data_IF_555000375832
#
_entry.id   IF_555000375832
#
_cell.length_a   1.000
_cell.length_b   1.000
_cell.length_c   1.000
_cell.angle_alpha   90.00
_cell.angle_beta   90.00
_cell.angle_gamma   90.00
#
_symmetry.space_group_name_H-M   'P 1'
#
loop_
_entity.id
_entity.type
_entity.pdbx_description
1 polymer ?
#
# COMPACT_ATOMS: atom_id res chain seq x y z
N UNK A 1 8.26 -45.77 -45.37
CA UNK A 1 8.41 -45.38 -44.64
C UNK A 1 8.85 -44.23 -44.22
N UNK A 2 8.02 -42.91 -43.53
CA UNK A 2 8.62 -41.32 -44.18
C UNK A 2 9.24 -40.83 -43.08
N UNK A 3 10.18 -40.05 -43.43
CA UNK A 3 10.71 -38.30 -43.85
C UNK A 3 10.80 -38.22 -41.96
N UNK A 4 12.30 -38.48 -41.30
CA UNK A 4 12.14 -37.90 -40.31
C UNK A 4 12.45 -36.22 -40.30
N UNK A 5 12.26 -35.36 -39.82
CA UNK A 5 12.07 -34.17 -39.83
C UNK A 5 12.94 -33.36 -38.60
N UNK A 6 14.19 -33.29 -38.86
CA UNK A 6 14.82 -32.18 -37.95
C UNK A 6 14.47 -30.86 -38.50
N UNK A 7 13.63 -30.20 -37.25
CA UNK A 7 13.60 -28.68 -37.79
C UNK A 7 14.89 -28.23 -36.89
N UNK A 8 16.01 -27.57 -37.19
CA UNK A 8 16.70 -26.54 -36.53
C UNK A 8 15.76 -25.48 -35.59
N UNK A 9 15.82 -25.39 -34.08
CA UNK A 9 15.49 -24.82 -33.35
C UNK A 9 16.49 -23.42 -33.58
N UNK A 10 16.80 -22.58 -34.32
CA UNK A 10 17.63 -21.32 -34.29
C UNK A 10 17.66 -20.49 -32.30
N UNK A 11 18.39 -21.48 -32.22
CA UNK A 11 19.12 -20.73 -30.63
C UNK A 11 19.89 -19.87 -30.89
N UNK A 12 19.94 -18.67 -31.16
CA UNK A 12 20.70 -17.36 -30.92
C UNK A 12 20.05 -16.27 -31.27
N UNK A 13 19.89 -15.47 -30.35
CA UNK A 13 19.63 -13.78 -30.10
C UNK A 13 20.14 -13.47 -28.87
N UNK A 14 21.39 -13.68 -28.73
CA UNK A 14 22.37 -13.45 -27.61
C UNK A 14 23.30 -11.93 -28.55
N UNK A 15 22.75 -10.39 -27.74
CA UNK A 15 22.94 -9.31 -28.04
C UNK A 15 24.53 -9.25 -28.81
N UNK A 16 25.08 -8.75 -29.66
CA UNK A 16 26.49 -8.54 -30.36
C UNK A 16 27.06 -7.47 -29.16
N UNK A 17 28.31 -7.34 -29.33
CA UNK A 17 29.05 -6.24 -28.38
C UNK A 17 28.84 -4.72 -28.81
N UNK A 18 28.45 -3.91 -28.12
CA UNK A 18 28.09 -2.76 -28.72
C UNK A 18 29.58 -1.84 -28.91
N UNK A 19 29.65 -0.82 -30.18
CA UNK A 19 30.58 -0.59 -30.56
C UNK A 19 29.46 1.27 -29.63
N UNK A 20 30.79 1.58 -29.33
CA UNK A 20 30.03 3.16 -28.73
C UNK A 20 30.04 4.13 -29.55
N UNK A 21 29.02 4.78 -29.54
CA UNK A 21 28.39 6.08 -30.14
C UNK A 21 27.24 6.44 -29.21
N UNK A 22 27.77 8.01 -28.55
CA UNK A 22 27.10 8.38 -27.85
C UNK A 22 25.88 9.25 -28.93
N UNK A 23 24.34 8.92 -27.95
CA UNK A 23 23.57 9.67 -28.57
C UNK A 23 22.34 9.97 -27.73
N UNK A 24 22.03 10.90 -27.15
CA UNK A 24 20.96 12.12 -26.66
C UNK A 24 19.86 10.87 -26.07
N UNK A 25 19.76 11.54 -24.60
CA UNK A 25 18.31 11.21 -24.25
C UNK A 25 17.76 11.47 -24.92
N UNK A 26 16.63 10.34 -25.94
CA UNK A 26 14.91 10.73 -26.13
C UNK A 26 13.82 9.67 -25.41
N UNK A 27 13.95 10.23 -24.31
CA UNK A 27 12.68 9.77 -23.63
C UNK A 27 11.22 10.44 -24.38
N UNK A 28 10.41 9.59 -25.30
CA UNK A 28 9.12 9.39 -25.25
C UNK A 28 9.24 9.02 -27.11
N UNK A 29 8.11 8.23 -26.82
CA UNK A 29 7.26 7.13 -27.56
C UNK A 29 6.62 8.45 -28.94
N UNK A 30 6.65 7.71 -30.01
CA UNK A 30 5.69 7.83 -31.41
C UNK A 30 5.54 5.97 -31.72
N UNK A 31 4.76 5.68 -31.96
CA UNK A 31 4.18 4.39 -32.42
C UNK A 31 3.74 4.85 -34.28
N UNK A 32 4.78 4.51 -34.81
CA UNK A 32 5.28 4.36 -36.02
C UNK A 32 4.19 2.93 -36.84
N UNK A 33 2.60 3.20 -36.81
CA UNK A 33 2.35 2.17 -38.06
C UNK A 33 2.08 0.84 -37.50
N UNK A 34 0.54 0.51 -37.33
CA UNK A 34 -0.41 -0.69 -37.22
C UNK A 34 -0.51 -1.37 -35.35
N UNK A 35 -1.38 -1.26 -35.09
CA UNK A 35 -1.99 -1.93 -33.24
C UNK A 35 -0.99 -1.44 -32.72
N UNK A 36 -1.49 -0.02 -32.20
CA UNK A 36 -1.41 -0.15 -30.81
C UNK A 36 -2.06 -0.99 -29.18
N UNK A 37 -1.35 -2.54 -29.26
CA UNK A 37 -2.04 -3.25 -27.98
C UNK A 37 -2.58 -2.25 -27.32
N UNK A 38 -3.81 -2.57 -26.70
CA UNK A 38 -4.71 -1.55 -25.54
C UNK A 38 -4.17 -2.00 -24.68
N UNK A 39 -4.40 -0.71 -23.93
CA UNK A 39 -2.98 -0.80 -22.42
C UNK A 39 -4.00 -2.33 -21.35
N UNK A 40 -3.26 -3.08 -20.99
CA UNK A 40 -3.89 -4.25 -20.37
C UNK A 40 -4.78 -3.49 -19.28
N UNK A 41 -5.59 -3.23 -18.49
CA UNK A 41 -6.75 -3.31 -17.91
C UNK A 41 -6.91 -4.09 -17.05
N UNK A 42 -6.83 -4.29 -15.52
CA UNK A 42 -7.16 -5.57 -14.51
C UNK A 42 -8.69 -5.20 -14.35
N UNK A 43 -9.35 -6.19 -14.22
CA UNK A 43 -10.50 -6.66 -13.76
C UNK A 43 -11.17 -5.97 -12.38
N UNK A 44 -11.66 -5.15 -12.67
CA UNK A 44 -12.25 -5.00 -11.31
C UNK A 44 -12.06 -6.00 -9.71
N UNK A 45 -12.68 -7.00 -9.68
CA UNK A 45 -12.34 -7.71 -8.92
C UNK A 45 -11.18 -8.04 -8.45
N UNK A 46 -10.12 -7.67 -9.52
CA UNK A 46 -8.95 -8.25 -9.70
C UNK A 46 -8.18 -7.34 -8.49
N UNK A 47 -8.62 -6.08 -9.27
CA UNK A 47 -7.82 -4.58 -8.64
C UNK A 47 -8.56 -4.97 -6.91
N UNK A 48 -9.87 -5.00 -6.90
CA UNK A 48 -10.43 -5.14 -5.56
C UNK A 48 -9.69 -6.03 -4.43
N UNK A 49 -9.72 -7.58 -4.70
CA UNK A 49 -8.42 -8.13 -3.93
C UNK A 49 -7.41 -7.94 -3.73
N UNK A 50 -6.48 -7.33 -4.70
CA UNK A 50 -5.23 -6.71 -4.36
C UNK A 50 -5.19 -6.03 -3.52
N UNK A 51 -6.51 -4.76 -3.76
CA UNK A 51 -6.38 -3.79 -2.45
C UNK A 51 -6.87 -4.87 -0.80
N UNK A 52 -7.57 -5.46 -0.64
CA UNK A 52 -8.01 -6.24 0.37
C UNK A 52 -6.55 -6.64 0.84
N UNK A 53 -6.10 -7.48 -0.33
CA UNK A 53 -4.44 -8.16 0.32
C UNK A 53 -3.38 -7.20 0.31
N UNK A 54 -3.12 -6.66 -0.06
CA UNK A 54 -2.63 -5.20 0.24
C UNK A 54 -2.73 -4.30 1.99
N UNK A 55 -4.10 -3.77 2.30
CA UNK A 55 -4.30 -3.54 3.67
C UNK A 55 -4.57 -4.19 4.44
N UNK A 56 -4.67 -5.53 4.48
CA UNK A 56 -4.75 -6.86 5.20
C UNK A 56 -3.06 -7.19 5.74
N UNK A 57 -2.31 -6.86 4.96
CA UNK A 57 -0.59 -6.98 5.63
C UNK A 57 -0.28 -5.80 5.45
N UNK A 58 -0.16 -4.61 5.33
CA UNK A 58 0.09 -3.36 5.65
C UNK A 58 -0.50 -2.89 6.88
N UNK A 59 -0.34 -2.10 7.79
CA UNK A 59 -0.42 -1.55 8.98
C UNK A 59 -0.51 0.30 8.87
N UNK A 60 -0.94 0.65 7.85
CA UNK A 60 -0.45 1.81 7.27
C UNK A 60 -2.10 2.41 7.45
N UNK A 61 -2.25 3.90 8.03
CA UNK A 61 -3.77 4.68 8.04
C UNK A 61 -4.00 4.71 6.84
N UNK A 62 -5.76 4.46 6.77
CA UNK A 62 -6.39 4.41 5.31
C UNK A 62 -7.09 6.12 5.31
N UNK A 63 -6.74 7.05 6.16
CA UNK A 63 -7.41 8.53 6.39
C UNK A 63 -6.15 9.05 6.41
N UNK A 64 -6.04 9.65 5.61
CA UNK A 64 -5.00 11.10 5.29
C UNK A 64 -4.78 11.51 6.09
N UNK A 65 -3.42 12.06 7.05
CA UNK A 65 -3.57 12.62 8.24
C UNK A 65 -3.85 14.11 8.52
N UNK A 66 -3.74 14.80 7.17
CA UNK A 66 -4.10 16.38 7.34
C UNK A 66 -5.70 16.34 7.08
N UNK A 67 -6.43 15.76 6.67
CA UNK A 67 -7.96 16.05 6.80
C UNK A 67 -8.86 15.60 8.44
N UNK A 68 -7.99 14.76 8.72
CA UNK A 68 -8.38 13.62 10.05
C UNK A 68 -7.99 14.83 11.36
N UNK A 69 -6.62 15.71 10.94
CA UNK A 69 -5.77 16.38 12.04
C UNK A 69 -7.14 18.00 11.80
N UNK A 70 -7.71 18.41 10.91
CA UNK A 70 -8.31 19.34 10.62
C UNK A 70 -9.80 18.80 10.79
N UNK A 71 -10.19 18.03 10.87
CA UNK A 71 -11.63 17.58 11.57
C UNK A 71 -11.54 17.53 13.28
N UNK A 72 -10.10 16.74 13.72
CA UNK A 72 -10.32 17.06 15.02
C UNK A 72 -10.14 18.56 15.68
N UNK A 73 -9.51 19.35 14.83
CA UNK A 73 -9.38 20.90 15.46
C UNK A 73 -10.65 21.95 15.23
N UNK A 74 -11.26 21.43 14.31
CA UNK A 74 -13.01 22.14 14.00
C UNK A 74 -13.62 21.58 15.03
N UNK A 75 -13.80 20.06 15.49
CA UNK A 75 -14.90 19.83 16.54
C UNK A 75 -13.67 20.08 17.82
N UNK A 76 -12.54 20.22 18.28
CA UNK A 76 -12.41 21.16 19.45
C UNK A 76 -12.74 22.11 19.72
N UNK A 77 -12.53 23.21 18.34
CA UNK A 77 -12.62 24.25 18.65
C UNK A 77 -13.69 24.87 19.12
N UNK A 78 -14.80 24.31 19.11
CA UNK A 78 -16.41 24.39 19.74
C UNK A 78 -16.30 24.33 21.26
N UNK A 79 -14.91 23.22 21.40
CA UNK A 79 -14.84 23.24 23.63
C UNK A 79 -14.27 24.36 23.67
N UNK A 80 -13.01 24.68 23.33
CA UNK A 80 -11.96 25.73 23.75
C UNK A 80 -11.58 26.26 22.31
N UNK A 81 -11.54 27.54 22.23
CA UNK A 81 -10.71 28.27 21.98
C UNK A 81 -9.02 28.36 22.14
N UNK A 82 -7.86 27.97 21.24
CA UNK A 82 -6.69 28.11 21.67
C UNK A 82 -6.21 26.52 21.98
N UNK A 83 -6.48 25.41 21.67
CA UNK A 83 -6.23 24.25 21.87
C UNK A 83 -5.12 23.62 20.86
N UNK A 84 -3.55 23.13 21.74
CA UNK A 84 -2.94 23.12 20.62
C UNK A 84 -2.62 21.39 20.89
N UNK A 85 -1.97 20.72 19.87
CA UNK A 85 -2.51 19.16 20.19
C UNK A 85 -0.39 18.68 20.10
N UNK A 86 0.15 18.10 20.54
CA UNK A 86 0.95 17.19 20.25
C UNK A 86 0.59 16.11 19.09
N UNK A 87 1.55 15.86 17.83
CA UNK A 87 1.10 15.16 16.84
C UNK A 87 0.83 14.02 16.85
N UNK A 88 1.59 12.91 18.44
CA UNK A 88 1.02 11.98 18.83
C UNK A 88 -0.08 12.04 19.36
N UNK A 89 -0.55 13.04 19.65
CA UNK A 89 -1.97 13.14 20.49
C UNK A 89 -3.30 13.03 19.40
N UNK A 90 -2.70 13.47 18.17
CA UNK A 90 -3.99 13.01 16.98
C UNK A 90 -3.90 11.97 16.76
N UNK A 91 -2.90 11.40 16.22
CA UNK A 91 -2.42 9.74 15.99
C UNK A 91 -3.29 8.95 16.45
N UNK A 92 -3.65 8.96 17.93
CA UNK A 92 -3.90 8.03 19.03
C UNK A 92 -4.99 7.57 18.52
N UNK A 93 -5.99 8.73 18.57
CA UNK A 93 -7.69 8.94 17.98
C UNK A 93 -7.48 8.36 16.79
N UNK A 94 -6.72 9.13 15.86
CA UNK A 94 -6.99 8.15 14.30
C UNK A 94 -6.76 6.85 14.41
N UNK A 95 -5.74 6.25 14.97
CA UNK A 95 -5.71 4.50 14.93
C UNK A 95 -6.72 4.19 15.68
N UNK A 96 -7.46 4.62 16.74
CA UNK A 96 -8.90 4.48 17.62
C UNK A 96 -9.79 4.52 16.80
N UNK A 97 -10.26 5.22 15.64
CA UNK A 97 -11.24 5.46 14.94
C UNK A 97 -11.01 4.46 14.11
N UNK A 98 -10.15 4.14 13.35
CA UNK A 98 -10.05 3.46 11.89
C UNK A 98 -9.69 2.37 12.64
N UNK A 99 -9.38 1.57 13.51
CA UNK A 99 -9.90 0.32 14.33
C UNK A 99 -10.96 0.20 14.41
N UNK A 100 -12.20 1.15 14.79
CA UNK A 100 -13.29 1.38 15.15
C UNK A 100 -14.47 1.01 14.39
N UNK A 101 -13.62 1.85 12.97
CA UNK A 101 -14.99 1.35 12.05
C UNK A 101 -14.15 0.10 10.86
N UNK A 102 -12.94 -0.31 11.31
CA UNK A 102 -12.81 -1.83 10.70
C UNK A 102 -13.37 -3.18 11.48
N UNK A 103 -13.67 -2.67 12.97
CA UNK A 103 -14.37 -3.61 13.65
C UNK A 103 -15.90 -3.88 13.64
N UNK A 104 -16.02 -4.82 12.61
CA UNK A 104 -17.50 -5.68 12.28
C UNK A 104 -18.04 -5.37 13.51
N UNK A 105 -19.61 -4.61 14.25
CA UNK A 105 -19.89 -4.77 15.21
C UNK A 105 -20.71 -6.01 15.54
N UNK A 106 -20.53 -7.15 14.69
CA UNK A 106 -21.39 -8.53 14.75
C UNK A 106 -20.26 -9.54 13.86
N UNK A 107 -19.15 -10.26 14.62
CA UNK A 107 -18.76 -11.63 14.18
C UNK A 107 -18.07 -12.11 14.83
N UNK A 108 -18.54 -12.90 16.17
CA UNK A 108 -18.07 -14.21 16.84
C UNK A 108 -16.81 -14.96 16.73
N UNK A 109 -16.49 -14.93 15.57
CA UNK A 109 -15.72 -16.60 14.89
C UNK A 109 -14.49 -15.78 14.05
N UNK A 110 -13.66 -14.83 13.80
CA UNK A 110 -12.36 -14.40 13.37
C UNK A 110 -11.66 -13.48 14.36
N UNK A 111 -11.70 -13.61 15.34
CA UNK A 111 -11.36 -12.90 16.76
C UNK A 111 -9.63 -13.12 17.05
N UNK A 112 -8.88 -14.56 16.07
CA UNK A 112 -7.38 -14.78 17.28
C UNK A 112 -6.36 -14.30 16.23
N UNK A 113 -6.57 -13.14 15.25
CA UNK A 113 -5.06 -12.77 14.59
C UNK A 113 -5.32 -11.23 14.43
N UNK A 114 -6.31 -10.42 14.67
CA UNK A 114 -6.00 -9.25 14.80
C UNK A 114 -6.21 -8.57 16.36
N UNK A 115 -6.81 -9.20 17.07
CA UNK A 115 -6.39 -9.20 18.72
C UNK A 115 -4.86 -9.09 18.96
N UNK A 116 -4.02 -10.03 18.41
CA UNK A 116 -2.89 -10.46 18.60
C UNK A 116 -1.93 -9.33 18.15
N UNK A 117 -1.82 -8.50 17.38
CA UNK A 117 -1.38 -7.29 16.24
C UNK A 117 -1.84 -6.09 17.82
N UNK A 118 -2.79 -6.07 18.10
CA UNK A 118 -3.54 -4.53 18.76
C UNK A 118 -2.53 -4.90 19.86
N UNK A 119 -2.84 -6.01 21.07
CA UNK A 119 -2.17 -6.39 21.77
C UNK A 119 -0.63 -6.25 22.61
N UNK A 120 -0.10 -6.62 20.92
CA UNK A 120 1.67 -6.48 20.95
C UNK A 120 2.19 -5.04 20.88
N UNK A 121 1.34 -4.59 20.00
CA UNK A 121 1.36 -2.92 20.35
C UNK A 121 0.64 -2.17 21.71
N UNK A 122 -0.26 -2.60 22.30
CA UNK A 122 -0.32 -1.62 23.50
C UNK A 122 0.74 -2.45 24.92
N UNK A 123 0.86 -3.98 24.59
CA UNK A 123 1.62 -3.95 25.54
C UNK A 123 3.09 -2.97 25.75
N UNK A 124 3.65 -3.34 23.89
CA UNK A 124 5.24 -2.80 23.71
C UNK A 124 4.61 -1.23 24.36
N UNK A 125 3.74 -0.59 24.16
CA UNK A 125 3.98 1.33 24.28
C UNK A 125 3.45 1.03 26.26
N UNK A 126 3.15 -0.03 26.76
CA UNK A 126 3.07 0.34 27.85
C UNK A 126 4.24 -0.08 28.61
N UNK A 127 4.99 -1.02 28.19
CA UNK A 127 5.97 -1.40 28.88
C UNK A 127 7.31 -0.43 28.23
N UNK A 128 7.54 0.53 26.79
CA UNK A 128 8.20 1.54 26.84
C UNK A 128 8.29 2.65 28.01
N UNK A 129 6.32 3.23 27.97
CA UNK A 129 6.40 4.13 28.85
C UNK A 129 6.96 3.77 30.29
N UNK A 130 7.08 2.82 30.64
CA UNK A 130 7.05 2.41 32.09
C UNK A 130 8.77 2.84 32.56
N UNK A 131 9.38 2.25 31.23
CA UNK A 131 11.08 2.68 31.41
C UNK A 131 11.39 4.13 30.97
N UNK A 132 10.66 5.06 30.64
CA UNK A 132 11.73 6.13 30.66
C UNK A 132 10.92 6.94 31.80
N UNK A 133 10.32 6.69 32.96
CA UNK A 133 10.25 7.13 33.94
C UNK A 133 11.18 6.84 34.96
N UNK A 134 12.53 6.27 34.74
CA UNK A 134 13.36 6.03 35.69
C UNK A 134 14.49 6.34 35.44
#
# INVERSE_FOLDING_TARGET
>A
MARTKQTACKSTGGKAPRKQLATKASNRSAPTTSGVKKPHLYRPRTVALRKIHHYQKSTELLIQKLPFQQLVQEITQDFKTDLSFRSSAVMAPQEASEAYLILPAHSHQYNYTIQYNFSIKYILFVQYSETIQH
#
